data_IF_553310818129
#
_entry.id   IF_553310818129
#
_cell.length_a   1.000
_cell.length_b   1.000
_cell.length_c   1.000
_cell.angle_alpha   90.00
_cell.angle_beta   90.00
_cell.angle_gamma   90.00
#
_symmetry.space_group_name_H-M   'P 1'
#
loop_
_entity.id
_entity.type
_entity.pdbx_description
1 polymer ?
#
# COMPACT_ATOMS: atom_id res chain seq x y z
N UNK A 1 -19.28 27.52 -11.40
CA UNK A 1 -18.67 26.23 -12.44
C UNK A 1 -17.47 25.98 -11.12
N UNK A 2 -16.43 27.40 -10.43
CA UNK A 2 -15.51 26.95 -9.60
C UNK A 2 -16.02 26.22 -8.03
N UNK A 3 -17.13 26.69 -7.91
CA UNK A 3 -17.12 25.85 -6.19
C UNK A 3 -18.11 24.82 -6.89
N UNK A 4 -18.59 23.84 -7.71
CA UNK A 4 -18.66 22.72 -7.68
C UNK A 4 -17.44 21.47 -7.78
N UNK A 5 -16.25 22.37 -8.47
CA UNK A 5 -15.04 21.13 -8.51
C UNK A 5 -13.99 21.56 -7.20
N UNK A 6 -14.24 22.73 -6.32
CA UNK A 6 -14.34 22.49 -4.91
C UNK A 6 -15.12 21.53 -3.88
N UNK A 7 -16.08 21.71 -4.30
CA UNK A 7 -17.15 20.92 -3.80
C UNK A 7 -16.46 18.77 -4.44
N UNK A 8 -16.12 18.55 -5.34
CA UNK A 8 -15.33 17.32 -5.33
C UNK A 8 -14.12 17.25 -5.02
N UNK A 9 -13.11 18.05 -4.36
CA UNK A 9 -12.22 18.18 -3.77
C UNK A 9 -12.46 17.88 -2.55
N UNK A 10 -13.55 18.24 -1.91
CA UNK A 10 -14.28 17.53 -0.83
C UNK A 10 -14.73 15.93 -0.62
N UNK A 11 -14.25 15.46 -1.61
CA UNK A 11 -14.30 13.65 -1.62
C UNK A 11 -14.70 13.77 0.23
N UNK A 12 -15.98 13.46 0.17
CA UNK A 12 -16.43 13.20 1.89
C UNK A 12 -15.24 11.87 2.56
N UNK A 13 -14.74 12.29 3.76
CA UNK A 13 -13.98 11.17 4.26
C UNK A 13 -13.78 9.63 3.48
N UNK A 14 -15.45 9.47 3.84
CA UNK A 14 -15.63 7.49 3.57
C UNK A 14 -15.11 7.81 1.72
N UNK A 15 -15.47 8.13 1.09
CA UNK A 15 -15.27 7.96 -0.64
C UNK A 15 -13.43 8.12 -0.54
N UNK A 16 -12.64 9.21 0.77
CA UNK A 16 -11.26 9.23 0.45
C UNK A 16 -10.66 7.59 0.63
N UNK A 17 -10.96 7.58 2.36
CA UNK A 17 -10.47 5.78 3.05
C UNK A 17 -11.06 4.87 1.74
N UNK A 18 -12.15 4.78 1.31
CA UNK A 18 -12.75 3.41 0.59
C UNK A 18 -11.77 3.71 -0.60
N UNK A 19 -11.58 4.70 -1.33
CA UNK A 19 -10.53 4.88 -2.47
C UNK A 19 -9.25 4.03 -2.25
N UNK A 20 -8.47 5.16 -1.30
CA UNK A 20 -7.18 4.70 -0.58
C UNK A 20 -7.49 3.07 -0.09
N UNK A 21 -8.43 2.54 0.18
CA UNK A 21 -8.74 1.45 1.20
C UNK A 21 -8.39 -0.15 -0.62
N UNK A 22 -9.47 0.33 -0.97
CA UNK A 22 -9.18 -0.25 -2.86
C UNK A 22 -7.89 -0.35 -3.12
N UNK A 23 -7.22 0.72 -3.69
CA UNK A 23 -5.98 0.92 -4.04
C UNK A 23 -5.06 0.70 -3.31
N UNK A 24 -4.71 0.46 -1.77
CA UNK A 24 -3.50 -0.49 -1.24
C UNK A 24 -3.98 -1.72 -1.40
N UNK A 25 -4.77 -1.95 -1.38
CA UNK A 25 -5.77 -3.30 -1.23
C UNK A 25 -5.03 -4.57 -2.74
N UNK A 26 -5.50 -3.57 -3.82
CA UNK A 26 -4.82 -3.75 -5.35
C UNK A 26 -3.55 -4.43 -5.45
N UNK A 27 -2.84 -3.15 -4.52
CA UNK A 27 -1.26 -3.16 -4.60
C UNK A 27 -0.48 -4.29 -4.13
N UNK A 28 -1.19 -4.31 -2.43
CA UNK A 28 -0.45 -5.25 -1.56
C UNK A 28 -1.01 -6.63 -1.68
N UNK A 29 -2.14 -7.19 -2.87
CA UNK A 29 -2.46 -8.21 -2.76
C UNK A 29 -1.05 -9.61 -3.47
N UNK A 30 -1.00 -10.27 -2.47
CA UNK A 30 0.15 -11.04 -3.21
C UNK A 30 1.37 -10.76 -2.62
N UNK A 31 2.03 -9.51 -1.90
CA UNK A 31 3.33 -9.04 -1.98
C UNK A 31 3.50 -9.47 -0.36
N UNK A 32 5.36 -9.70 -0.70
CA UNK A 32 5.77 -10.07 0.09
C UNK A 32 5.92 -9.98 2.12
N UNK A 33 5.17 -8.72 2.53
CA UNK A 33 4.51 -9.12 3.69
C UNK A 33 3.27 -10.02 3.67
N UNK A 34 2.71 -10.24 2.85
CA UNK A 34 1.45 -11.33 2.84
C UNK A 34 2.53 -12.69 3.02
N UNK A 35 3.25 -12.63 2.24
CA UNK A 35 3.59 -14.21 2.23
C UNK A 35 5.31 -14.06 3.72
N UNK A 36 5.75 -13.27 4.48
CA UNK A 36 5.84 -13.24 5.73
C UNK A 36 4.85 -13.65 6.31
N UNK A 37 3.50 -13.52 6.70
CA UNK A 37 2.36 -13.55 7.33
C UNK A 37 2.22 -15.05 7.21
N UNK A 38 2.11 -15.58 5.98
CA UNK A 38 2.16 -16.46 4.96
C UNK A 38 2.63 -17.86 5.93
N UNK A 39 3.99 -16.91 5.64
CA UNK A 39 4.78 -18.11 6.65
C UNK A 39 4.94 -18.58 8.30
N UNK A 40 4.94 -17.76 8.37
CA UNK A 40 4.70 -17.70 10.11
C UNK A 40 3.40 -18.38 11.18
N UNK A 41 2.32 -17.72 9.94
CA UNK A 41 0.98 -18.50 9.79
C UNK A 41 1.10 -20.38 10.28
N UNK A 42 1.63 -20.68 9.55
CA UNK A 42 1.94 -21.75 9.17
C UNK A 42 2.65 -22.48 10.43
N UNK A 43 3.32 -21.95 11.66
CA UNK A 43 4.03 -22.34 12.21
C UNK A 43 3.67 -21.91 14.03
N UNK A 44 2.90 -20.91 14.06
CA UNK A 44 2.23 -19.94 14.95
C UNK A 44 0.91 -19.48 14.92
N UNK A 45 0.12 -19.12 15.85
CA UNK A 45 -1.50 -18.72 16.17
C UNK A 45 -1.25 -17.61 15.47
N UNK A 46 -2.61 -17.59 14.34
CA UNK A 46 -2.33 -16.51 13.43
C UNK A 46 -2.73 -15.30 14.28
N UNK A 47 -3.25 -14.84 15.24
CA UNK A 47 -3.95 -13.78 15.82
C UNK A 47 -3.03 -12.97 16.33
N UNK A 48 -1.90 -13.60 16.70
CA UNK A 48 -0.93 -12.18 17.26
C UNK A 48 0.14 -11.86 16.09
N UNK A 49 0.34 -12.96 15.18
CA UNK A 49 0.71 -12.81 13.55
C UNK A 49 0.22 -11.32 13.02
N UNK A 50 -1.65 -11.29 13.19
CA UNK A 50 -2.41 -10.24 12.79
C UNK A 50 -2.06 -8.81 13.69
N UNK A 51 -1.70 -8.76 14.93
CA UNK A 51 -1.82 -7.61 15.60
C UNK A 51 -0.56 -7.20 15.49
N UNK A 52 0.58 -7.89 15.39
CA UNK A 52 2.03 -7.41 15.05
C UNK A 52 2.09 -6.54 14.07
N UNK A 53 1.61 -7.44 12.33
CA UNK A 53 1.53 -6.91 11.21
C UNK A 53 0.87 -5.50 11.04
N UNK A 54 -0.50 -5.82 11.58
CA UNK A 54 -1.46 -4.40 11.69
C UNK A 54 -0.64 -3.37 12.52
N UNK A 55 0.22 -3.52 13.22
CA UNK A 55 1.15 -2.21 14.51
C UNK A 55 1.27 -1.89 13.89
N UNK A 56 2.76 -2.50 13.25
CA UNK A 56 3.90 -2.39 11.96
C UNK A 56 3.41 -1.17 10.87
N UNK A 57 2.10 -1.90 10.80
CA UNK A 57 1.24 -0.89 9.29
C UNK A 57 1.08 0.41 9.29
N UNK A 58 0.26 0.21 10.84
CA UNK A 58 -0.68 1.43 11.14
C UNK A 58 0.71 2.53 11.60
N UNK A 59 2.13 2.45 12.48
CA UNK A 59 2.66 3.53 12.64
C UNK A 59 3.70 3.29 10.65
N UNK A 60 3.91 2.72 10.11
CA UNK A 60 4.63 2.95 8.83
C UNK A 60 3.44 3.91 7.92
N UNK A 61 1.96 3.47 8.07
CA UNK A 61 1.22 4.34 7.46
C UNK A 61 1.19 5.87 8.05
N UNK A 62 0.87 5.80 9.05
CA UNK A 62 1.15 7.36 10.08
C UNK A 62 2.63 8.21 9.49
N UNK A 63 3.40 7.48 9.78
CA UNK A 63 4.65 8.03 9.12
C UNK A 63 4.62 8.39 7.57
N UNK A 64 4.04 7.78 6.79
CA UNK A 64 4.06 7.92 5.20
C UNK A 64 2.96 9.21 4.83
N UNK A 65 1.94 9.26 5.70
CA UNK A 65 0.85 10.42 5.50
C UNK A 65 1.35 11.38 6.07
N UNK A 66 1.84 12.06 7.41
CA UNK A 66 2.72 12.66 7.90
C UNK A 66 3.54 13.48 7.11
N UNK A 67 4.52 12.86 6.52
CA UNK A 67 5.51 13.49 5.72
C UNK A 67 5.03 13.95 4.32
N UNK A 68 4.13 13.04 3.80
CA UNK A 68 3.39 13.50 2.29
C UNK A 68 2.34 14.93 2.83
N UNK A 69 1.59 14.94 4.03
CA UNK A 69 1.31 16.34 4.27
C UNK A 69 2.60 17.00 4.58
N UNK A 70 3.36 17.43 5.28
CA UNK A 70 4.56 18.09 5.65
C UNK A 70 5.34 18.64 3.88
N UNK A 71 5.28 17.61 2.87
CA UNK A 71 5.90 17.02 1.63
C UNK A 71 4.81 18.21 0.69
N UNK A 72 3.60 18.04 0.90
CA UNK A 72 2.93 18.94 0.15
C UNK A 72 2.66 20.53 0.65
N UNK A 73 3.06 20.76 1.90
CA UNK A 73 2.96 22.21 2.34
C UNK A 73 3.76 23.29 1.73
N UNK A 74 5.00 22.43 1.12
CA UNK A 74 6.33 22.56 0.85
C UNK A 74 6.36 22.78 -0.70
N UNK A 75 5.67 22.52 -1.27
CA UNK A 75 5.72 21.89 -2.62
C UNK A 75 4.39 22.55 -3.67
N UNK A 76 4.62 22.79 -4.89
CA UNK A 76 3.55 23.41 -5.41
C UNK A 76 2.92 22.09 -6.05
N UNK A 77 1.74 22.22 -6.49
CA UNK A 77 0.71 20.87 -6.09
C UNK A 77 0.69 20.06 -8.14
N UNK A 78 1.68 20.66 -8.70
CA UNK A 78 1.41 20.01 -10.28
C UNK A 78 2.91 19.38 -9.79
N UNK A 79 3.86 19.32 -9.03
CA UNK A 79 4.88 18.82 -8.92
C UNK A 79 4.81 17.80 -8.03
N UNK A 80 3.58 17.69 -6.99
CA UNK A 80 3.19 16.76 -6.29
C UNK A 80 2.80 15.35 -7.21
N UNK A 81 1.87 16.34 -8.05
CA UNK A 81 0.67 15.05 -8.54
C UNK A 81 1.88 14.39 -9.72
N UNK A 82 3.06 15.13 -10.31
CA UNK A 82 3.61 14.90 -11.58
C UNK A 82 4.65 12.99 -10.76
N UNK A 83 5.29 13.78 -9.38
CA UNK A 83 5.75 12.64 -8.80
C UNK A 83 4.80 11.59 -8.34
N UNK A 84 3.58 12.17 -7.64
CA UNK A 84 3.10 10.55 -7.97
C UNK A 84 2.58 10.05 -9.12
N UNK A 85 2.26 10.41 -10.17
CA UNK A 85 2.49 9.80 -11.24
C UNK A 85 3.28 9.37 -12.11
N UNK A 86 4.60 9.70 -11.68
CA UNK A 86 5.66 8.79 -11.80
C UNK A 86 6.06 7.51 -10.67
N UNK A 87 5.74 7.63 -9.51
CA UNK A 87 5.77 6.80 -8.99
C UNK A 87 4.85 5.72 -9.37
N UNK A 88 3.40 5.80 -9.83
CA UNK A 88 2.24 4.87 -9.87
C UNK A 88 2.64 3.93 -11.25
N UNK A 89 3.58 5.10 -12.07
CA UNK A 89 4.27 4.28 -13.31
C UNK A 89 5.34 3.26 -13.11
N UNK A 90 6.14 3.76 -12.24
CA UNK A 90 7.36 2.85 -11.93
C UNK A 90 6.70 1.47 -11.28
N UNK A 91 5.44 1.45 -10.24
CA UNK A 91 5.53 0.11 -9.58
C UNK A 91 4.62 -0.02 -10.89
N UNK A 92 3.72 0.44 -11.45
CA UNK A 92 2.93 -0.45 -12.50
C UNK A 92 4.26 -1.42 -13.61
N UNK A 93 4.86 -0.43 -13.64
CA UNK A 93 5.89 -1.12 -14.72
C UNK A 93 6.78 -2.89 -13.83
N UNK A 94 7.27 -2.19 -12.78
CA UNK A 94 7.98 -3.22 -11.75
C UNK A 94 6.68 -4.59 -11.51
N UNK A 95 5.53 -4.23 -11.21
CA UNK A 95 4.63 -4.99 -11.11
C UNK A 95 4.41 -6.24 -12.16
N UNK A 96 4.48 -5.22 -13.09
CA UNK A 96 4.04 -6.34 -14.61
C UNK A 96 5.38 -6.82 -14.96
N UNK A 97 7.00 -6.77 -14.42
CA UNK A 97 7.92 -7.17 -14.71
C UNK A 97 8.20 -8.43 -13.86
N UNK A 98 7.28 -8.48 -12.80
CA UNK A 98 7.69 -9.69 -11.43
C UNK A 98 7.62 -11.30 -12.13
N UNK A 99 8.50 -11.85 -11.62
CA UNK A 99 8.80 -12.90 -11.59
C UNK A 99 9.03 -14.23 -11.01
N UNK A 100 8.61 -15.02 -10.79
CA UNK A 100 8.46 -15.85 -9.36
C UNK A 100 9.73 -16.68 -8.70
N UNK A 101 10.83 -16.04 -9.77
CA UNK A 101 12.27 -16.62 -9.18
C UNK A 101 12.46 -15.49 -8.05
N UNK A 102 12.25 -14.36 -7.97
CA UNK A 102 12.65 -13.40 -6.35
C UNK A 102 12.07 -13.16 -5.10
N UNK A 103 11.42 -14.83 -4.54
CA UNK A 103 10.66 -15.05 -3.84
C UNK A 103 11.22 -15.92 -2.42
N UNK A 104 12.42 -16.32 -2.87
CA UNK A 104 13.22 -17.10 -2.09
C UNK A 104 13.67 -16.79 -0.73
N UNK A 105 13.72 -15.24 -0.11
CA UNK A 105 14.05 -14.62 1.28
C UNK A 105 13.52 -15.60 2.19
N UNK A 106 14.13 -16.61 2.99
CA UNK A 106 13.58 -17.14 3.83
C UNK A 106 13.64 -16.48 4.99
N UNK A 107 12.57 -16.24 5.86
CA UNK A 107 13.02 -14.92 7.33
C UNK A 107 12.87 -15.71 8.09
N UNK A 108 14.14 -15.19 8.53
CA UNK A 108 14.93 -15.64 10.08
C UNK A 108 14.26 -15.42 11.50
N UNK A 109 14.07 -16.39 11.77
CA UNK A 109 13.17 -16.18 13.31
C UNK A 109 13.97 -16.40 13.88
N UNK A 110 14.32 -15.07 14.82
CA UNK A 110 15.26 -14.54 15.82
C UNK A 110 14.42 -15.52 17.23
N UNK A 111 15.24 -16.33 18.17
CA UNK A 111 14.53 -16.74 19.38
C UNK A 111 14.72 -15.75 20.03
N UNK A 112 13.74 -15.44 20.87
CA UNK A 112 13.51 -14.83 22.44
C UNK A 112 12.81 -13.37 22.65
N UNK A 113 11.60 -12.89 21.17
CA UNK A 113 10.89 -12.26 21.59
C UNK A 113 9.34 -13.04 21.30
N UNK A 114 8.64 -12.38 21.42
CA UNK A 114 7.51 -12.68 21.64
C UNK A 114 6.80 -12.62 19.86
N UNK A 115 6.02 -13.44 19.46
CA UNK A 115 5.62 -13.25 17.60
C UNK A 115 5.02 -12.24 17.29
N UNK A 116 4.04 -11.69 18.45
CA UNK A 116 3.26 -10.52 17.89
C UNK A 116 4.82 -9.23 18.10
N UNK A 117 5.98 -9.47 18.45
CA UNK A 117 7.37 -8.08 18.29
C UNK A 117 7.90 -8.58 17.10
N UNK A 118 8.40 -9.75 17.06
CA UNK A 118 9.00 -10.21 16.07
C UNK A 118 8.40 -9.93 14.42
N UNK A 119 6.82 -10.31 14.55
CA UNK A 119 6.30 -9.74 13.14
C UNK A 119 6.21 -8.44 12.87
N UNK A 120 5.84 -7.56 14.32
CA UNK A 120 6.33 -6.50 13.82
C UNK A 120 7.12 -5.86 13.44
N UNK A 121 8.51 -6.51 13.92
CA UNK A 121 10.14 -5.86 13.63
C UNK A 121 9.99 -6.61 11.92
N UNK A 122 9.83 -7.56 11.63
CA UNK A 122 10.22 -8.11 10.18
C UNK A 122 8.91 -7.22 9.33
N UNK A 123 7.81 -7.07 9.49
CA UNK A 123 6.95 -6.45 8.66
C UNK A 123 7.56 -4.90 8.49
N UNK A 124 7.98 -3.97 9.90
CA UNK A 124 8.18 -3.09 9.98
C UNK A 124 9.48 -2.59 9.26
N UNK A 125 10.35 -4.06 8.90
CA UNK A 125 12.00 -3.45 8.22
C UNK A 125 11.20 -3.59 7.09
N UNK A 126 11.07 -4.54 6.59
CA UNK A 126 10.58 -5.24 5.16
C UNK A 126 9.59 -4.34 4.41
N UNK A 127 8.76 -3.40 5.06
CA UNK A 127 8.27 -2.79 4.29
C UNK A 127 8.29 -1.02 4.39
N UNK A 128 9.39 -0.69 5.07
CA UNK A 128 10.14 0.23 5.47
C UNK A 128 10.94 1.27 4.12
N UNK A 129 9.99 2.53 3.41
CA UNK A 129 10.64 3.21 3.00
C UNK A 129 9.94 2.35 1.12
N UNK A 130 8.77 0.85 0.96
CA UNK A 130 8.47 0.76 0.14
C UNK A 130 7.82 1.35 -0.67
N UNK A 131 7.39 1.22 -1.70
CA UNK A 131 5.79 1.61 -2.34
C UNK A 131 4.69 2.18 -1.92
N UNK A 132 4.57 1.09 -1.24
CA UNK A 132 2.88 1.52 -0.33
C UNK A 132 2.98 2.59 0.34
N UNK A 133 4.20 2.93 1.47
CA UNK A 133 4.28 3.66 2.05
C UNK A 133 4.64 5.52 0.92
N UNK A 134 5.51 5.18 -0.21
CA UNK A 134 5.36 6.50 -1.73
C UNK A 134 4.08 6.57 -1.78
N UNK A 135 3.33 5.97 -1.92
CA UNK A 135 2.13 5.89 -2.50
C UNK A 135 1.09 6.50 -1.59
N UNK A 136 0.69 6.14 -0.02
CA UNK A 136 0.49 6.57 0.39
C UNK A 136 0.75 7.98 1.27
N UNK A 137 2.16 8.47 0.82
CA UNK A 137 2.63 9.51 1.34
C UNK A 137 2.22 10.78 -0.04
N UNK A 138 2.11 10.34 -0.86
CA UNK A 138 1.35 10.97 -2.28
C UNK A 138 -0.11 11.40 -2.33
N UNK A 139 -0.86 10.03 -1.87
CA UNK A 139 -2.21 10.54 -1.34
C UNK A 139 -2.66 11.24 -0.06
N UNK A 140 -1.77 11.24 0.99
CA UNK A 140 -1.94 11.96 2.32
C UNK A 140 -1.56 13.20 1.74
N UNK A 141 -0.70 13.98 0.81
CA UNK A 141 -0.22 15.32 0.36
C UNK A 141 -1.96 15.34 -0.41
N UNK A 142 -3.02 15.11 -1.09
CA UNK A 142 -3.59 15.26 -2.06
C UNK A 142 -5.11 15.19 -1.61
N UNK A 143 -5.36 14.71 -0.30
CA UNK A 143 -6.39 14.47 0.23
C UNK A 143 -6.50 14.39 1.86
N UNK A 144 -7.38 13.92 2.31
CA UNK A 144 -7.68 14.57 4.08
C UNK A 144 -6.53 13.26 4.84
N UNK A 145 -5.38 13.54 5.25
CA UNK A 145 -4.73 12.70 5.63
C UNK A 145 -4.97 11.43 6.59
N UNK A 146 -5.80 11.85 7.54
CA UNK A 146 -6.38 10.66 8.80
C UNK A 146 -7.47 9.87 7.97
N UNK A 147 -8.08 10.11 6.84
CA UNK A 147 -9.23 8.84 5.90
C UNK A 147 -7.92 7.98 5.00
N UNK A 148 -6.81 8.81 4.33
CA UNK A 148 -5.84 7.89 3.59
C UNK A 148 -5.60 6.65 4.66
N UNK A 149 -4.87 7.26 6.20
CA UNK A 149 -4.31 6.44 7.37
C UNK A 149 -4.94 5.41 6.85
N UNK A 150 -6.34 5.85 7.59
CA UNK A 150 -7.28 4.56 8.20
C UNK A 150 -7.72 3.57 6.52
N UNK A 151 -7.68 3.95 5.29
CA UNK A 151 -7.93 3.01 4.35
C UNK A 151 -6.61 2.35 4.08
N UNK A 152 -5.78 2.87 4.01
CA UNK A 152 -4.70 1.52 4.10
C UNK A 152 -4.34 0.89 4.98
N UNK A 153 -4.23 1.50 5.96
CA UNK A 153 -4.62 0.20 7.15
C UNK A 153 -5.06 -0.88 7.29
N UNK A 154 -6.56 0.09 7.00
CA UNK A 154 -7.71 -1.26 7.26
C UNK A 154 -7.38 -2.40 5.72
N UNK A 155 -6.72 -1.62 4.52
CA UNK A 155 -6.34 -2.78 3.80
C UNK A 155 -5.16 -3.93 3.97
N UNK A 156 -4.26 -3.30 4.47
CA UNK A 156 -2.82 -3.97 4.82
C UNK A 156 -3.52 -5.08 5.87
N UNK A 157 -4.41 -4.27 6.82
CA UNK A 157 -4.76 -5.72 7.89
C UNK A 157 -5.67 -6.94 7.15
N UNK A 158 -6.69 -6.20 5.94
CA UNK A 158 -7.19 -7.01 5.08
C UNK A 158 -6.12 -7.92 4.80
N UNK A 159 -5.50 -7.66 3.64
CA UNK A 159 -4.47 -8.73 3.15
C UNK A 159 -3.85 -9.79 3.97
N UNK A 160 -3.44 -8.68 5.15
CA UNK A 160 -2.64 -9.36 6.13
C UNK A 160 -3.65 -10.67 6.99
N UNK A 161 -5.05 -10.54 7.29
CA UNK A 161 -5.83 -11.51 7.76
C UNK A 161 -6.12 -12.80 6.83
N UNK A 162 -6.23 -12.24 5.52
CA UNK A 162 -5.97 -13.56 4.00
C UNK A 162 -4.97 -13.86 3.82
N UNK A 163 -4.18 -13.42 3.82
CA UNK A 163 -2.61 -13.82 3.73
C UNK A 163 -2.24 -15.61 5.22
N UNK A 164 -2.95 -14.74 6.19
CA UNK A 164 -2.55 -15.64 7.82
C UNK A 164 -3.78 -17.15 7.71
N UNK A 165 -5.02 -16.54 6.82
CA UNK A 165 -5.60 -17.64 6.61
C UNK A 165 -5.55 -18.33 5.27
N UNK A 166 -4.93 -17.93 4.68
CA UNK A 166 -4.53 -18.74 3.38
C UNK A 166 -3.44 -19.63 3.66
N UNK A 167 -2.27 -18.79 4.40
CA UNK A 167 -1.08 -19.82 5.18
C UNK A 167 -1.46 -20.99 5.78
N UNK A 168 -2.69 -21.17 6.89
CA UNK A 168 -2.96 -22.21 7.58
C UNK A 168 -3.51 -23.05 6.19
N UNK A 169 -3.99 -22.76 4.94
CA UNK A 169 -5.07 -23.41 4.37
C UNK A 169 -4.08 -24.12 2.51
N UNK A 170 -3.48 -22.94 2.73
CA UNK A 170 -3.41 -23.40 1.39
C UNK A 170 -1.92 -22.85 0.71
N UNK A 171 -0.52 -22.98 1.09
CA UNK A 171 0.83 -22.56 1.05
C UNK A 171 0.96 -22.96 -0.48
N UNK A 172 0.38 -23.77 -1.47
CA UNK A 172 1.01 -24.00 -2.38
C UNK A 172 0.28 -23.38 -4.10
N UNK A 173 -0.75 -22.41 -4.00
CA UNK A 173 -2.26 -22.75 -4.90
C UNK A 173 -2.40 -21.30 -5.35
N UNK A 174 -1.82 -20.17 -4.79
CA UNK A 174 -2.10 -18.85 -5.40
C UNK A 174 -1.50 -18.49 -6.36
N UNK A 175 -1.88 -18.12 -7.65
CA UNK A 175 -1.48 -17.36 -8.96
C UNK A 175 -0.82 -16.32 -8.66
N UNK A 176 0.10 -15.72 -7.82
CA UNK A 176 0.68 -14.47 -7.04
C UNK A 176 1.07 -13.73 -8.73
N UNK A 177 1.58 -14.34 -9.94
CA UNK A 177 1.96 -14.00 -11.68
C UNK A 177 0.89 -13.10 -12.03
N UNK A 178 -0.78 -13.52 -11.70
CA UNK A 178 -1.77 -12.96 -12.11
C UNK A 178 -2.19 -11.50 -11.33
N UNK A 179 -2.32 -11.76 -10.03
CA UNK A 179 -2.20 -11.01 -9.07
C UNK A 179 -1.30 -9.41 -9.11
N UNK A 180 0.00 -9.47 -9.58
CA UNK A 180 1.24 -8.61 -10.03
C UNK A 180 0.77 -7.97 -11.49
N UNK A 181 0.03 -9.13 -11.90
CA UNK A 181 0.28 -8.34 -13.55
C UNK A 181 -1.53 -7.13 -13.57
N UNK A 182 -2.53 -7.55 -12.39
CA UNK A 182 -3.35 -6.97 -12.18
C UNK A 182 -3.17 -5.66 -11.66
N UNK A 183 -2.26 -5.96 -10.50
CA UNK A 183 -1.67 -4.45 -10.16
C UNK A 183 -1.25 -3.79 -10.74
N UNK A 184 -0.45 -3.90 -12.01
CA UNK A 184 0.61 -3.21 -12.30
C UNK A 184 -0.18 -2.43 -13.73
N UNK A 185 -0.98 -3.45 -13.89
CA UNK A 185 -2.57 -2.51 -15.29
C UNK A 185 -2.85 -1.31 -14.36
N UNK A 186 -3.22 -1.63 -13.29
CA UNK A 186 -3.85 -0.96 -12.25
C UNK A 186 -3.29 0.44 -11.93
N UNK A 187 -2.33 0.23 -11.02
CA UNK A 187 -0.92 1.13 -11.34
C UNK A 187 -0.77 2.05 -12.66
N UNK A 188 -0.65 1.38 -13.77
CA UNK A 188 -0.55 2.65 -14.78
C UNK A 188 -1.65 2.77 -15.09
N UNK A 189 -2.98 2.52 -14.85
CA UNK A 189 -3.96 3.24 -15.44
C UNK A 189 -4.47 4.69 -14.22
N UNK A 190 -3.43 4.32 -13.12
CA UNK A 190 -3.63 5.55 -12.02
C UNK A 190 -2.57 6.66 -12.54
N UNK A 191 -1.62 6.50 -13.18
CA UNK A 191 -0.43 7.31 -13.17
C UNK A 191 -1.15 7.81 -14.93
N UNK A 192 -1.58 7.46 -15.74
CA UNK A 192 -2.35 7.73 -17.04
C UNK A 192 -3.43 8.65 -16.40
N UNK A 193 -4.21 8.37 -15.73
CA UNK A 193 -5.07 9.51 -14.63
C UNK A 193 -4.39 10.67 -14.53
N UNK A 194 -3.69 10.75 -13.53
CA UNK A 194 -2.81 11.99 -12.84
C UNK A 194 -2.43 12.55 -13.67
N UNK A 195 -1.62 11.98 -15.05
CA UNK A 195 -0.68 12.83 -15.78
C UNK A 195 -2.48 13.38 -16.74
N UNK A 196 -3.01 12.69 -17.24
CA UNK A 196 -4.73 13.45 -17.74
C UNK A 196 -4.77 14.49 -16.74
N UNK A 197 -5.04 14.50 -16.10
CA UNK A 197 -5.51 15.40 -15.00
C UNK A 197 -4.05 16.88 -15.12
N UNK A 198 -3.01 16.60 -15.11
CA UNK A 198 -2.07 17.63 -15.22
C UNK A 198 -2.05 18.27 -16.44
N UNK A 199 -2.16 17.73 -17.54
CA UNK A 199 -2.50 17.99 -18.68
C UNK A 199 -3.81 18.59 -19.11
N UNK A 200 -4.60 18.58 -18.54
CA UNK A 200 -5.89 19.30 -18.87
C UNK A 200 -5.82 20.79 -18.82
N UNK A 201 -5.45 21.63 -18.15
CA UNK A 201 -5.17 22.84 -18.28
C UNK A 201 -4.57 23.41 -19.41
N UNK A 202 -3.71 22.56 -19.53
CA UNK A 202 -2.91 22.84 -20.81
C UNK A 202 -3.93 23.00 -21.98
N UNK A 203 -4.97 22.73 -22.48
CA UNK A 203 -5.80 21.93 -23.54
C UNK A 203 -7.15 23.06 -23.58
N UNK A 204 -7.57 23.94 -22.22
CA UNK A 204 -8.55 24.43 -21.91
C UNK A 204 -7.92 26.13 -22.40
#
# INVERSE_FOLDING_TARGET
>A
MLPELAASAQAGWLPAAGTTFLLVLLAEFGDKSQLVCMTLAARHRGLPIVVGAVAAFAVLNLLAVLFGAAVAAWLPEWLVTLAVAVLFASFGINSLRYSEAEDDEAVEEKPGHGIVATTFTLIFLAEFGDKTQLAVAGLGSSTEPASVWVGATAALATTTVLGVQAGRRLLNRLPLLWIHRASGVFFLLLAGAALFHLARPLWA
#
